data_IF_538028020065
#
_entry.id   IF_538028020065
#
_cell.length_a   1.000
_cell.length_b   1.000
_cell.length_c   1.000
_cell.angle_alpha   90.00
_cell.angle_beta   90.00
_cell.angle_gamma   90.00
#
_symmetry.space_group_name_H-M   'P 1'
#
loop_
_entity.id
_entity.type
_entity.pdbx_description
1 polymer ?
#
# COMPACT_ATOMS: atom_id res chain seq x y z
N UNK A 1 -18.63 44.91 -28.14
CA UNK A 1 -18.45 43.35 -28.11
C UNK A 1 -17.32 43.46 -27.04
N UNK A 2 -17.81 42.55 -25.95
CA UNK A 2 -16.95 42.71 -24.74
C UNK A 2 -15.89 42.16 -24.69
N UNK A 3 -14.73 43.04 -23.42
CA UNK A 3 -13.80 42.63 -23.61
C UNK A 3 -13.50 42.15 -21.89
N UNK A 4 -14.67 41.34 -21.47
CA UNK A 4 -15.03 40.36 -20.65
C UNK A 4 -14.38 38.98 -20.32
N UNK A 5 -13.36 38.42 -21.03
CA UNK A 5 -12.70 36.88 -21.44
C UNK A 5 -11.88 36.51 -21.21
N UNK A 6 -10.75 37.89 -20.84
CA UNK A 6 -8.94 37.37 -20.24
C UNK A 6 -8.92 37.83 -18.71
N UNK A 7 -9.85 37.58 -18.26
CA UNK A 7 -10.01 37.48 -16.65
C UNK A 7 -10.63 36.26 -15.58
N UNK A 8 -10.76 35.30 -16.38
CA UNK A 8 -10.71 33.89 -15.63
C UNK A 8 -9.56 32.89 -15.82
N UNK A 9 -8.52 32.41 -14.72
CA UNK A 9 -7.74 31.50 -14.62
C UNK A 9 -6.67 31.29 -15.64
N UNK A 10 -5.51 31.83 -15.05
CA UNK A 10 -4.55 30.49 -14.86
C UNK A 10 -3.91 30.58 -13.11
N UNK A 11 -4.59 31.74 -12.63
CA UNK A 11 -4.12 31.66 -11.02
C UNK A 11 -4.23 31.11 -9.49
N UNK A 12 -5.22 30.42 -10.20
CA UNK A 12 -5.88 29.56 -8.81
C UNK A 12 -5.24 27.73 -9.18
N UNK A 13 -4.99 27.38 -10.23
CA UNK A 13 -3.92 26.55 -10.49
C UNK A 13 -2.73 26.03 -10.34
N UNK A 14 -2.09 27.58 -10.08
CA UNK A 14 -0.33 27.38 -9.73
C UNK A 14 -1.01 27.68 -8.06
N UNK A 15 -1.66 28.01 -7.26
CA UNK A 15 -1.47 28.68 -6.30
C UNK A 15 -2.33 27.22 -5.42
N UNK A 16 -3.34 26.69 -5.79
CA UNK A 16 -3.47 24.96 -5.38
C UNK A 16 -2.72 23.94 -5.68
N UNK A 17 -1.41 24.24 -6.50
CA UNK A 17 -0.18 23.50 -6.70
C UNK A 17 1.01 23.39 -5.64
N UNK A 18 0.58 24.65 -5.34
CA UNK A 18 2.26 24.81 -4.19
C UNK A 18 1.54 24.47 -3.12
N UNK A 19 0.82 25.28 -2.52
CA UNK A 19 0.38 24.05 -0.78
C UNK A 19 -0.31 22.67 -1.08
N UNK A 20 -0.44 22.22 -2.14
CA UNK A 20 -0.23 20.30 -2.63
C UNK A 20 0.96 19.65 -2.21
N UNK A 21 2.10 20.48 -3.06
CA UNK A 21 3.39 19.82 -3.50
C UNK A 21 3.93 20.27 -1.50
N UNK A 22 3.88 20.88 -0.86
CA UNK A 22 4.32 21.07 0.45
C UNK A 22 3.91 19.98 1.34
N UNK A 23 2.37 19.91 1.18
CA UNK A 23 1.63 18.97 2.16
C UNK A 23 2.32 17.86 1.63
N UNK A 24 2.23 17.40 0.12
CA UNK A 24 3.42 16.10 0.12
C UNK A 24 3.98 15.99 0.46
N UNK A 25 5.01 16.79 0.37
CA UNK A 25 6.99 16.61 1.01
C UNK A 25 6.37 16.34 2.63
N UNK A 26 5.52 16.73 3.58
CA UNK A 26 5.50 16.23 5.02
C UNK A 26 4.65 14.96 4.68
N UNK A 27 3.54 14.70 4.21
CA UNK A 27 2.73 13.30 4.74
C UNK A 27 3.33 12.39 3.63
N UNK A 28 4.46 12.29 2.92
CA UNK A 28 4.94 10.96 1.92
C UNK A 28 5.51 10.53 3.21
N UNK A 29 6.73 10.84 3.65
CA UNK A 29 7.58 10.59 4.69
C UNK A 29 7.16 10.09 5.96
N UNK A 30 5.83 10.68 6.50
CA UNK A 30 5.17 10.31 7.64
C UNK A 30 4.55 8.95 7.06
N UNK A 31 3.96 8.91 5.75
CA UNK A 31 3.13 7.19 5.72
C UNK A 31 4.53 6.35 5.59
N UNK A 32 5.14 7.03 4.68
CA UNK A 32 6.84 6.05 4.88
C UNK A 32 7.23 5.16 6.46
N UNK A 33 7.71 6.10 7.34
CA UNK A 33 7.41 5.93 8.59
C UNK A 33 6.30 4.56 9.33
N UNK A 34 5.37 5.30 9.49
CA UNK A 34 4.05 4.77 10.20
C UNK A 34 3.98 3.25 9.12
N UNK A 35 4.01 3.43 8.25
CA UNK A 35 3.62 2.04 7.33
C UNK A 35 4.39 1.07 7.54
N UNK A 36 6.26 1.49 7.31
CA UNK A 36 7.29 0.75 7.90
C UNK A 36 6.85 0.41 9.36
N UNK A 37 6.68 1.07 10.47
CA UNK A 37 6.14 0.47 11.32
C UNK A 37 5.06 -0.72 11.71
N UNK A 38 3.74 -0.48 10.66
CA UNK A 38 2.72 -1.23 10.54
C UNK A 38 3.37 -2.41 9.93
N UNK A 39 4.16 -2.42 9.21
CA UNK A 39 4.42 -3.76 7.94
C UNK A 39 5.64 -4.63 9.43
N UNK A 40 6.65 -4.06 10.11
CA UNK A 40 7.40 -4.32 10.82
C UNK A 40 6.55 -5.23 11.87
N UNK A 41 5.94 -4.27 13.02
CA UNK A 41 4.43 -5.29 13.66
C UNK A 41 3.85 -6.10 13.27
N UNK A 42 3.00 -6.25 12.05
CA UNK A 42 2.29 -6.84 11.05
C UNK A 42 3.21 -8.48 11.24
N UNK A 43 4.85 -7.91 10.52
CA UNK A 43 5.45 -9.51 10.26
C UNK A 43 5.92 -10.06 11.81
N UNK A 44 6.40 -9.37 13.30
CA UNK A 44 6.23 -9.54 14.10
C UNK A 44 4.99 -10.50 14.90
N UNK A 45 3.49 -10.03 14.22
CA UNK A 45 2.39 -10.64 14.63
C UNK A 45 2.44 -11.46 14.37
N UNK A 46 2.53 -11.69 13.17
CA UNK A 46 2.63 -13.21 12.37
C UNK A 46 3.17 -14.09 12.78
N UNK A 47 4.43 -13.76 13.27
CA UNK A 47 5.59 -14.80 13.81
C UNK A 47 5.12 -15.17 15.20
N UNK A 48 4.50 -13.99 15.96
CA UNK A 48 4.07 -14.49 17.10
C UNK A 48 2.66 -14.86 17.41
N UNK A 49 1.93 -15.38 16.62
CA UNK A 49 0.79 -15.67 16.63
C UNK A 49 0.53 -17.19 16.07
N UNK A 50 0.36 -18.15 16.82
CA UNK A 50 -0.26 -19.45 15.90
C UNK A 50 -0.71 -19.67 14.77
N UNK A 51 -1.38 -18.30 13.74
CA UNK A 51 -1.57 -17.92 12.70
C UNK A 51 -0.45 -18.74 11.73
N UNK A 52 0.30 -19.41 11.90
CA UNK A 52 1.30 -20.25 11.04
C UNK A 52 0.81 -21.15 10.36
N UNK A 53 -0.39 -21.94 10.81
CA UNK A 53 -0.91 -23.05 10.19
C UNK A 53 -2.20 -22.58 9.46
N UNK A 54 -2.79 -21.46 9.33
CA UNK A 54 -3.58 -20.77 8.46
C UNK A 54 -3.76 -20.24 7.19
N UNK A 55 -4.24 -20.81 6.42
CA UNK A 55 -4.26 -20.10 4.73
C UNK A 55 -3.76 -18.94 4.74
N UNK A 56 -4.71 -17.80 5.48
CA UNK A 56 -4.88 -16.51 5.50
C UNK A 56 -3.02 -15.66 5.95
N UNK A 57 -2.49 -16.63 6.62
CA UNK A 57 -0.98 -16.52 6.69
C UNK A 57 -0.12 -16.02 5.23
N UNK A 58 -0.16 -16.59 4.65
CA UNK A 58 0.71 -16.30 3.10
C UNK A 58 0.11 -15.32 2.57
N UNK A 59 -1.66 -15.27 2.15
CA UNK A 59 -1.94 -13.64 1.93
C UNK A 59 -0.83 -12.62 2.82
N UNK A 60 -1.41 -12.73 3.91
CA UNK A 60 -0.51 -11.40 5.46
C UNK A 60 0.69 -11.40 4.76
N UNK A 61 1.70 -12.55 4.79
CA UNK A 61 3.28 -12.40 4.33
C UNK A 61 3.42 -11.47 2.80
N UNK A 62 2.77 -11.59 1.76
CA UNK A 62 2.72 -11.20 0.52
C UNK A 62 2.09 -9.77 0.83
N UNK A 63 0.83 -9.83 1.15
CA UNK A 63 0.62 -8.13 1.50
C UNK A 63 1.53 -7.02 2.31
N UNK A 64 2.13 -8.06 3.23
CA UNK A 64 3.23 -6.90 3.96
C UNK A 64 4.75 -7.11 3.42
N UNK A 65 4.91 -8.16 2.55
CA UNK A 65 6.10 -7.58 1.53
C UNK A 65 5.75 -6.81 0.74
N UNK A 66 4.67 -6.83 -0.23
CA UNK A 66 4.26 -6.06 -1.05
C UNK A 66 4.66 -4.35 -0.62
N UNK A 67 3.55 -4.53 0.22
CA UNK A 67 3.63 -2.47 1.20
C UNK A 67 5.24 -2.23 1.56
N UNK A 68 5.91 -3.20 2.22
CA UNK A 68 7.62 -2.93 2.02
C UNK A 68 8.29 -2.75 1.26
N UNK A 69 8.13 -3.30 -0.13
CA UNK A 69 8.70 -2.78 -1.57
C UNK A 69 7.92 -1.43 -1.75
N UNK A 70 6.92 -1.42 -1.62
CA UNK A 70 6.40 -0.17 -2.12
C UNK A 70 6.58 1.02 -1.45
N UNK A 71 6.96 1.44 0.42
CA UNK A 71 7.61 2.37 0.85
C UNK A 71 9.08 2.80 0.69
N UNK A 72 9.43 0.93 0.33
CA UNK A 72 11.28 1.36 0.08
C UNK A 72 11.53 1.78 -1.29
N UNK A 73 10.72 1.73 -2.13
CA UNK A 73 10.40 2.28 -3.28
C UNK A 73 10.05 3.92 -3.31
N UNK A 74 9.43 4.57 -2.61
CA UNK A 74 8.81 5.50 -2.02
C UNK A 74 10.21 6.44 -1.83
N UNK A 75 10.75 5.56 -0.12
CA UNK A 75 11.69 6.06 0.02
C UNK A 75 12.99 6.79 -0.98
N UNK A 76 13.18 5.63 -1.79
CA UNK A 76 14.32 5.77 -2.88
C UNK A 76 13.82 7.28 -3.54
N UNK A 77 12.46 7.43 -3.85
CA UNK A 77 12.49 8.56 -4.51
C UNK A 77 12.62 9.92 -3.49
N UNK A 78 12.40 10.05 -2.48
CA UNK A 78 12.22 10.77 -1.21
C UNK A 78 13.81 11.65 -1.05
N UNK A 79 14.90 10.10 -0.82
CA UNK A 79 15.94 10.65 -1.17
C UNK A 79 16.67 11.21 -2.40
N UNK A 80 16.25 10.98 -3.32
CA UNK A 80 16.64 12.08 -4.48
C UNK A 80 17.81 11.76 -4.82
N UNK A 81 18.09 10.38 -4.53
CA UNK A 81 19.53 9.34 -4.89
C UNK A 81 19.34 9.70 -6.16
N UNK A 82 20.61 10.40 -6.57
CA UNK A 82 20.34 10.71 -8.05
C UNK A 82 19.83 9.94 -9.20
N UNK A 83 18.76 9.97 -9.71
CA UNK A 83 17.94 9.26 -10.62
C UNK A 83 19.00 9.58 -12.05
N UNK A 84 19.94 9.28 -12.62
CA UNK A 84 20.56 9.96 -13.02
C UNK A 84 20.04 8.94 -14.48
N UNK A 85 19.75 7.47 -14.25
CA UNK A 85 19.17 6.94 -14.93
C UNK A 85 17.46 6.92 -15.45
N UNK A 86 17.27 7.14 -16.82
CA UNK A 86 15.52 6.95 -16.76
C UNK A 86 15.26 6.11 -16.55
N UNK A 87 15.85 4.71 -16.74
CA UNK A 87 15.10 3.11 -16.32
C UNK A 87 14.67 2.68 -14.76
N UNK A 88 15.63 3.49 -13.74
CA UNK A 88 15.53 3.30 -12.38
C UNK A 88 13.93 4.02 -12.18
N UNK A 89 13.67 4.84 -13.00
CA UNK A 89 12.66 5.82 -12.28
C UNK A 89 11.31 4.80 -13.02
N UNK A 90 11.57 4.30 -14.33
CA UNK A 90 10.33 3.46 -14.90
C UNK A 90 10.14 2.50 -14.11
N UNK A 91 11.34 1.39 -13.63
CA UNK A 91 11.02 0.40 -13.18
C UNK A 91 10.68 0.72 -11.44
N UNK A 92 10.65 1.65 -10.51
CA UNK A 92 10.54 1.90 -9.27
C UNK A 92 8.59 2.06 -9.61
N UNK A 93 8.35 3.33 -10.86
CA UNK A 93 6.97 3.38 -10.70
C UNK A 93 5.88 2.10 -11.37
N UNK A 94 6.82 1.31 -11.84
CA UNK A 94 6.11 -0.14 -11.95
C UNK A 94 6.03 -1.05 -11.40
N UNK A 95 7.08 -0.70 -9.80
CA UNK A 95 7.38 -1.90 -8.53
C UNK A 95 6.16 -0.67 -7.85
N UNK A 96 6.09 0.31 -7.74
CA UNK A 96 5.04 0.95 -7.08
C UNK A 96 3.79 0.38 -7.86
N UNK A 97 3.32 0.55 -8.76
CA UNK A 97 1.55 0.39 -9.67
C UNK A 97 1.68 -1.07 -9.42
N UNK A 98 2.79 -2.18 -9.31
CA UNK A 98 2.49 -3.74 -9.49
C UNK A 98 2.22 -3.92 -7.25
N UNK A 99 2.92 -3.34 -6.75
CA UNK A 99 3.01 -3.55 -5.24
C UNK A 99 1.31 -2.57 -5.27
N UNK A 100 1.13 -1.94 -5.48
CA UNK A 100 -0.50 -1.55 -4.99
C UNK A 100 -1.57 -2.58 -5.78
N UNK A 101 -1.19 -3.06 -6.74
CA UNK A 101 -2.25 -4.58 -7.54
C UNK A 101 -1.98 -5.37 -6.66
N UNK A 102 -1.09 -5.83 -6.12
CA UNK A 102 -0.85 -7.28 -5.35
C UNK A 102 -1.38 -7.09 -3.99
N UNK A 103 -1.59 -5.63 -3.27
CA UNK A 103 -1.96 -5.51 -1.96
C UNK A 103 -3.78 -5.56 -2.16
N UNK A 104 -4.48 -5.28 -3.38
CA UNK A 104 -5.56 -5.04 -3.46
C UNK A 104 -5.85 -6.63 -3.96
N UNK A 105 -5.46 -7.43 -4.37
CA UNK A 105 -5.47 -9.07 -4.68
C UNK A 105 -5.55 -9.66 -3.46
N UNK A 106 -4.36 -9.48 -2.80
CA UNK A 106 -4.29 -10.04 -1.68
C UNK A 106 -5.71 -9.92 -0.03
N UNK A 107 -6.19 -8.59 -0.43
CA UNK A 107 -7.01 -8.16 0.61
C UNK A 107 -8.39 -8.57 -0.49
N UNK A 108 -8.67 -8.77 -1.24
CA UNK A 108 -9.39 -9.54 -1.71
C UNK A 108 -9.72 -11.18 -1.53
N UNK A 109 -8.64 -11.81 -1.54
CA UNK A 109 -8.03 -13.27 -1.10
C UNK A 109 -8.67 -13.26 0.23
N UNK A 110 -8.23 -12.17 1.16
CA UNK A 110 -8.75 -12.44 2.81
C UNK A 110 -9.96 -12.48 2.70
N UNK A 111 -10.55 -11.26 2.06
CA UNK A 111 -12.01 -11.13 2.24
C UNK A 111 -12.80 -12.66 2.08
N UNK A 112 -12.84 -12.96 0.56
CA UNK A 112 -13.15 -14.47 0.40
C UNK A 112 -12.86 -15.33 1.29
N UNK A 113 -11.35 -15.71 2.29
CA UNK A 113 -11.30 -16.81 2.83
C UNK A 113 -12.12 -16.17 4.07
N UNK A 114 -12.27 -15.28 4.25
CA UNK A 114 -12.99 -14.51 5.53
C UNK A 114 -14.71 -15.29 5.49
N UNK A 115 -15.04 -14.54 4.36
CA UNK A 115 -16.21 -14.83 3.90
C UNK A 115 -16.83 -16.57 3.71
N UNK A 116 -16.05 -17.16 3.36
CA UNK A 116 -15.91 -18.87 3.26
C UNK A 116 -15.79 -19.18 4.46
N UNK A 117 -15.32 -18.90 5.72
CA UNK A 117 -15.19 -19.33 6.79
C UNK A 117 -16.36 -18.95 7.76
N UNK A 118 -17.33 -17.71 7.17
CA UNK A 118 -18.49 -17.49 8.28
C UNK A 118 -19.45 -18.28 7.13
N UNK A 119 -19.45 -18.38 5.92
CA UNK A 119 -20.57 -18.93 5.12
C UNK A 119 -20.47 -20.74 5.35
N UNK A 120 -19.35 -21.27 5.25
CA UNK A 120 -19.23 -22.36 5.63
C UNK A 120 -18.60 -23.10 7.34
N UNK A 121 -19.12 -22.59 8.75
CA UNK A 121 -18.53 -22.70 9.55
C UNK A 121 -18.04 -24.21 10.12
N UNK A 122 -17.89 -24.74 9.02
CA UNK A 122 -18.02 -26.63 9.46
C UNK A 122 -17.27 -27.92 8.72
N UNK A 123 -15.99 -26.75 8.89
CA UNK A 123 -14.98 -27.60 8.35
C UNK A 123 -13.54 -27.67 9.73
N UNK A 124 -13.70 -27.28 10.86
CA UNK A 124 -12.92 -26.63 11.61
C UNK A 124 -13.39 -27.62 13.30
N UNK A 125 -15.23 -27.70 13.46
CA UNK A 125 -15.63 -28.27 14.36
C UNK A 125 -15.45 -29.38 14.11
N UNK A 126 -15.47 -30.34 13.00
CA UNK A 126 -15.37 -31.89 13.04
C UNK A 126 -13.64 -32.42 13.37
N UNK A 127 -13.09 -31.58 12.98
CA UNK A 127 -12.02 -32.02 13.59
C UNK A 127 -11.31 -32.02 14.39
N UNK A 128 -12.33 -31.20 15.76
CA UNK A 128 -12.11 -31.33 17.30
C UNK A 128 -13.08 -32.12 18.04
N UNK A 129 -14.04 -32.30 17.19
CA UNK A 129 -15.14 -33.73 17.87
C UNK A 129 -14.64 -34.91 17.35
N UNK A 130 -13.62 -34.90 16.42
CA UNK A 130 -13.30 -36.57 16.44
C UNK A 130 -11.86 -36.96 16.93
N UNK A 131 -11.32 -36.00 17.60
CA UNK A 131 -10.47 -36.46 18.17
C UNK A 131 -10.52 -36.48 19.95
#
# INVERSE_FOLDING_TARGET
MDLKDVNATPLSTVFDGEETVDLYVFILPAIVIFGLCGNIISIVTILHTRLREVSANHYLITLTTADSVFLVGLLLILFKFDFVAYELCVIIEYILTTSSYISSWSIAALTIERYMAIAHPLKHVMVSVVL
#
